data_IF_480266184147
#
_entry.id   IF_480266184147
#
_cell.length_a   1.000
_cell.length_b   1.000
_cell.length_c   1.000
_cell.angle_alpha   90.00
_cell.angle_beta   90.00
_cell.angle_gamma   90.00
#
_symmetry.space_group_name_H-M   'P 1'
#
loop_
_entity.id
_entity.type
_entity.pdbx_description
1 polymer ?
#
# COMPACT_ATOMS: atom_id res chain seq x y z
N UNK A 1 -30.08 -21.34 9.34
CA UNK A 1 -29.23 -20.98 7.91
C UNK A 1 -29.47 -19.20 8.21
N UNK A 2 -28.78 -18.61 8.87
CA UNK A 2 -28.38 -17.14 8.40
C UNK A 2 -28.00 -16.48 7.35
N UNK A 3 -28.44 -15.85 6.82
CA UNK A 3 -28.39 -15.40 5.49
C UNK A 3 -27.27 -14.04 5.68
N UNK A 4 -25.55 -14.18 5.59
CA UNK A 4 -24.30 -13.08 5.96
C UNK A 4 -24.56 -11.72 5.04
N UNK A 5 -25.63 -11.58 4.68
CA UNK A 5 -25.54 -10.24 3.67
C UNK A 5 -25.80 -8.86 4.13
N UNK A 6 -26.21 -9.12 5.27
CA UNK A 6 -27.09 -7.32 5.41
C UNK A 6 -25.82 -6.87 6.46
N UNK A 7 -25.16 -7.66 7.55
CA UNK A 7 -23.95 -7.60 8.47
C UNK A 7 -23.02 -7.18 8.17
N UNK A 8 -22.47 -8.11 7.00
CA UNK A 8 -21.32 -7.11 6.56
C UNK A 8 -21.29 -6.26 5.88
N UNK A 9 -22.61 -6.21 5.19
CA UNK A 9 -22.95 -4.35 4.48
C UNK A 9 -23.08 -3.18 5.41
N UNK A 10 -23.43 -3.89 6.44
CA UNK A 10 -23.76 -2.46 7.85
C UNK A 10 -22.06 -2.31 8.46
N UNK A 11 -21.36 -3.60 8.38
CA UNK A 11 -20.34 -3.16 8.90
C UNK A 11 -18.78 -2.12 8.42
N UNK A 12 -19.38 -2.86 6.54
CA UNK A 12 -18.49 -1.93 5.51
C UNK A 12 -18.76 -0.64 5.63
N UNK A 13 -20.51 -0.16 6.05
CA UNK A 13 -20.57 1.43 5.91
C UNK A 13 -20.14 1.83 6.86
N UNK A 14 -19.94 1.31 8.49
CA UNK A 14 -19.64 1.91 9.44
C UNK A 14 -18.39 2.19 9.90
N UNK A 15 -17.30 1.11 9.46
CA UNK A 15 -16.33 1.54 9.17
C UNK A 15 -15.40 2.48 7.79
N UNK A 16 -16.08 2.28 6.81
CA UNK A 16 -15.99 3.32 6.07
C UNK A 16 -15.83 4.97 6.79
N UNK A 17 -17.20 5.34 7.44
CA UNK A 17 -17.57 6.60 7.97
C UNK A 17 -16.53 6.58 8.70
N UNK A 18 -16.00 6.13 9.94
CA UNK A 18 -14.94 6.09 10.69
C UNK A 18 -13.18 6.56 10.20
N UNK A 19 -13.17 5.83 8.85
CA UNK A 19 -11.76 5.97 8.31
C UNK A 19 -11.81 7.18 8.07
N UNK A 20 -12.86 8.00 7.13
CA UNK A 20 -12.89 9.34 6.07
C UNK A 20 -12.84 10.36 8.45
N UNK A 21 -13.33 9.94 9.12
CA UNK A 21 -13.32 10.58 10.40
C UNK A 21 -11.93 10.56 10.50
N UNK A 22 -11.44 9.30 10.63
CA UNK A 22 -9.47 9.58 10.77
C UNK A 22 -8.92 10.06 10.22
N UNK A 23 -9.07 10.30 8.98
CA UNK A 23 -8.59 11.03 7.69
C UNK A 23 -8.54 12.76 7.83
N UNK A 24 -9.53 13.14 8.34
CA UNK A 24 -10.36 14.42 8.53
C UNK A 24 -9.29 15.32 9.85
N UNK A 25 -9.93 13.97 11.15
CA UNK A 25 -8.98 14.32 12.31
C UNK A 25 -7.57 14.32 12.28
N UNK A 26 -6.56 13.80 11.61
CA UNK A 26 -5.28 13.59 11.46
C UNK A 26 -4.70 14.18 10.26
N UNK A 27 -5.48 14.25 9.19
CA UNK A 27 -4.98 15.30 8.26
C UNK A 27 -4.78 16.46 8.07
N UNK A 28 -3.56 16.99 8.56
CA UNK A 28 -3.54 18.60 8.18
C UNK A 28 -4.79 19.25 7.36
N UNK A 29 -4.03 19.05 5.84
CA UNK A 29 -4.41 19.65 4.74
C UNK A 29 -6.00 19.60 4.31
N UNK A 30 -6.74 18.31 5.45
CA UNK A 30 -8.13 17.84 5.37
C UNK A 30 -9.03 18.24 6.38
N UNK A 31 -8.36 18.15 7.75
CA UNK A 31 -9.09 18.93 8.72
C UNK A 31 -9.15 19.91 8.08
N UNK A 32 -8.98 21.62 7.92
CA UNK A 32 -9.79 22.56 7.62
C UNK A 32 -10.06 22.67 6.35
N UNK A 33 -10.64 21.85 5.78
CA UNK A 33 -10.98 21.69 4.37
C UNK A 33 -12.67 22.05 4.52
N UNK A 34 -13.03 22.68 3.65
CA UNK A 34 -14.61 22.90 3.90
C UNK A 34 -15.37 21.82 3.65
N UNK A 35 -15.14 21.95 2.31
CA UNK A 35 -15.56 20.57 1.53
C UNK A 35 -15.54 18.92 2.19
N UNK A 36 -14.32 19.19 3.07
CA UNK A 36 -14.18 17.43 3.15
C UNK A 36 -14.74 17.58 4.49
N UNK A 37 -14.84 18.59 5.39
CA UNK A 37 -15.63 18.63 6.44
C UNK A 37 -17.17 18.91 6.30
N UNK A 38 -17.51 19.04 5.59
CA UNK A 38 -19.03 19.15 4.95
C UNK A 38 -19.17 17.49 4.13
N UNK A 39 -18.54 17.13 3.37
CA UNK A 39 -18.49 15.71 3.49
C UNK A 39 -19.21 14.46 4.43
N UNK A 40 -17.75 15.06 5.35
CA UNK A 40 -18.16 13.98 6.69
C UNK A 40 -19.18 14.24 7.75
N UNK A 41 -19.53 15.71 7.68
CA UNK A 41 -20.75 16.31 7.95
C UNK A 41 -22.01 15.41 7.51
N UNK A 42 -22.10 15.22 6.40
CA UNK A 42 -22.94 14.41 5.66
C UNK A 42 -22.84 13.32 5.73
N UNK A 43 -21.81 12.41 5.68
CA UNK A 43 -21.45 11.27 6.03
C UNK A 43 -21.99 10.84 7.52
N UNK A 44 -21.80 11.83 8.58
CA UNK A 44 -22.34 11.14 10.33
C UNK A 44 -23.61 11.87 10.68
N UNK A 45 -24.07 12.77 10.30
CA UNK A 45 -25.51 13.39 10.20
C UNK A 45 -26.77 11.79 9.71
N UNK A 46 -26.16 10.47 8.77
CA UNK A 46 -26.88 9.48 8.65
C UNK A 46 -26.36 8.45 9.65
N UNK A 47 -27.49 8.35 10.76
CA UNK A 47 -27.42 6.88 11.58
C UNK A 47 -27.97 5.64 10.83
N UNK A 48 -27.54 4.48 10.75
CA UNK A 48 -27.74 3.83 10.04
C UNK A 48 -29.16 3.42 10.44
N UNK A 49 -30.29 4.00 9.54
CA UNK A 49 -31.62 3.36 9.00
C UNK A 49 -31.46 2.24 8.50
N UNK A 50 -31.86 0.68 8.84
CA UNK A 50 -32.34 -0.51 8.47
C UNK A 50 -32.96 -0.29 7.28
N UNK A 51 -32.81 0.31 6.21
CA UNK A 51 -33.92 0.12 4.93
C UNK A 51 -34.27 -1.32 4.86
N UNK A 52 -35.64 -1.50 5.29
CA UNK A 52 -36.51 -2.63 4.59
C UNK A 52 -36.26 -2.69 3.34
N UNK A 53 -36.17 -4.08 2.82
CA UNK A 53 -35.92 -4.12 1.48
C UNK A 53 -37.18 -4.03 0.62
N UNK A 54 -37.09 -2.90 -0.01
CA UNK A 54 -38.08 -2.45 -1.11
C UNK A 54 -37.27 -2.61 -2.06
N UNK A 55 -37.66 -3.63 -3.14
CA UNK A 55 -37.46 -4.44 -4.33
C UNK A 55 -37.63 -3.51 -5.12
N UNK A 56 -36.55 -2.31 -5.38
CA UNK A 56 -36.55 -1.46 -6.70
C UNK A 56 -35.38 -2.41 -7.62
N UNK A 57 -36.48 -2.26 -9.07
CA UNK A 57 -35.73 -2.88 -10.23
C UNK A 57 -34.10 -2.30 -10.46
N UNK A 58 -33.31 -3.05 -10.29
CA UNK A 58 -32.01 -2.62 -10.60
C UNK A 58 -31.76 -1.72 -11.91
N UNK A 59 -31.32 -0.49 -11.24
CA UNK A 59 -31.06 0.70 -12.04
C UNK A 59 -29.79 -0.28 -12.95
N UNK A 60 -30.50 -0.28 -14.84
CA UNK A 60 -29.53 -0.54 -15.39
C UNK A 60 -28.39 0.58 -14.93
N UNK A 61 -26.73 -0.53 -15.18
CA UNK A 61 -25.24 0.04 -15.17
C UNK A 61 -24.59 -1.12 -13.90
N UNK A 62 -24.63 -1.98 -13.88
CA UNK A 62 -23.97 -2.83 -13.28
C UNK A 62 -22.76 -3.38 -14.17
N UNK A 63 -22.06 -2.67 -14.99
CA UNK A 63 -20.92 -2.94 -15.75
C UNK A 63 -19.18 -1.82 -15.42
N UNK A 64 -19.24 -1.54 -14.05
CA UNK A 64 -18.07 -1.18 -13.74
C UNK A 64 -17.91 -1.19 -12.27
N UNK A 65 -18.12 -2.05 -11.53
CA UNK A 65 -17.75 -2.53 -10.29
C UNK A 65 -16.12 -2.81 -9.99
N UNK A 66 -15.11 -1.82 -11.03
CA UNK A 66 -13.75 -1.99 -10.52
C UNK A 66 -13.01 -1.00 -11.61
N UNK A 67 -13.55 -0.07 -12.51
CA UNK A 67 -13.07 0.54 -12.85
C UNK A 67 -12.67 1.98 -12.73
N UNK A 68 -13.39 2.22 -11.56
CA UNK A 68 -13.63 3.00 -10.95
C UNK A 68 -12.55 3.79 -9.69
N UNK A 69 -12.26 5.04 -9.07
CA UNK A 69 -12.00 5.05 -7.92
C UNK A 69 -12.66 4.61 -6.98
N UNK A 70 -11.92 4.27 -5.52
CA UNK A 70 -13.09 3.49 -4.47
C UNK A 70 -13.97 4.80 -3.75
N UNK A 71 -13.64 6.31 -3.75
CA UNK A 71 -14.01 6.97 -3.23
C UNK A 71 -15.43 7.50 -4.21
N UNK A 72 -15.35 6.94 -5.53
CA UNK A 72 -17.07 7.22 -5.82
C UNK A 72 -18.35 6.77 -5.30
N UNK A 73 -17.47 5.06 -4.85
CA UNK A 73 -18.85 4.94 -4.16
C UNK A 73 -19.32 5.38 -3.08
N UNK A 74 -19.14 6.59 -2.18
CA UNK A 74 -19.35 7.36 -1.47
C UNK A 74 -20.41 8.02 -1.65
N UNK A 75 -20.70 8.37 -3.57
CA UNK A 75 -21.68 8.38 -3.81
C UNK A 75 -23.19 8.11 -3.17
N UNK A 76 -23.31 6.71 -3.42
CA UNK A 76 -24.35 5.95 -2.39
C UNK A 76 -24.81 5.90 -1.24
N UNK A 77 -23.98 6.88 -0.68
CA UNK A 77 -24.09 7.58 0.62
C UNK A 77 -25.47 8.30 0.60
N UNK A 78 -25.26 9.23 -0.58
CA UNK A 78 -26.48 10.29 -0.85
C UNK A 78 -27.49 9.96 -1.49
N UNK A 79 -28.28 10.90 -1.13
CA UNK A 79 -30.02 10.85 -1.52
C UNK A 79 -30.04 11.05 -2.75
N UNK A 80 -29.22 12.56 -2.93
CA UNK A 80 -28.93 12.77 -5.16
C UNK A 80 -27.53 12.88 -5.18
N UNK A 81 -27.44 11.93 -6.31
CA UNK A 81 -26.02 12.18 -6.61
C UNK A 81 -25.12 13.12 -7.49
N UNK A 82 -26.26 14.12 -7.26
CA UNK A 82 -25.70 15.82 -7.85
C UNK A 82 -24.84 16.64 -6.71
N UNK A 83 -25.70 15.90 -5.53
CA UNK A 83 -24.55 16.23 -4.16
C UNK A 83 -23.62 16.17 -4.05
N UNK A 84 -22.99 15.10 -4.13
CA UNK A 84 -22.12 14.17 -3.95
C UNK A 84 -21.21 14.85 -5.25
N UNK A 85 -21.24 14.84 -6.06
CA UNK A 85 -20.88 15.71 -7.35
C UNK A 85 -19.97 16.42 -7.18
N UNK A 86 -21.27 18.04 -6.86
CA UNK A 86 -20.90 19.10 -6.03
C UNK A 86 -19.69 19.38 -5.15
N UNK A 87 -19.89 18.44 -3.98
CA UNK A 87 -19.21 18.17 -3.18
C UNK A 87 -17.63 17.72 -3.41
N UNK A 88 -17.90 16.57 -4.28
CA UNK A 88 -16.25 15.98 -4.33
C UNK A 88 -15.44 17.30 -5.58
N UNK A 89 -16.39 17.85 -6.70
CA UNK A 89 -16.07 18.94 -7.35
C UNK A 89 -15.31 20.11 -7.17
N UNK A 90 -15.18 20.37 -5.75
CA UNK A 90 -14.97 21.57 -4.87
C UNK A 90 -13.89 20.65 -4.17
N UNK A 91 -13.34 19.49 -4.16
CA UNK A 91 -11.87 19.16 -3.38
C UNK A 91 -11.25 18.96 -4.37
N UNK A 92 -9.54 19.51 -3.87
CA UNK A 92 -9.08 19.34 -4.59
C UNK A 92 -8.45 17.69 -4.90
N UNK A 93 -7.84 17.62 -6.05
CA UNK A 93 -7.30 16.18 -6.75
C UNK A 93 -5.98 15.01 -5.50
N UNK A 94 -5.41 15.87 -4.66
CA UNK A 94 -4.45 15.44 -4.00
C UNK A 94 -5.04 15.33 -2.68
N UNK A 95 -6.61 15.98 -1.97
CA UNK A 95 -7.35 15.44 -1.06
C UNK A 95 -8.28 14.30 -1.45
N UNK A 96 -8.65 13.98 -2.48
CA UNK A 96 -9.21 12.77 -3.02
C UNK A 96 -8.30 11.77 -3.62
N UNK A 97 -6.88 11.88 -3.94
CA UNK A 97 -6.13 10.91 -3.94
C UNK A 97 -5.81 10.23 -2.31
N UNK A 98 -5.53 11.13 -1.27
CA UNK A 98 -5.62 10.33 0.32
C UNK A 98 -6.49 9.37 0.12
N UNK A 99 -7.69 10.85 0.10
CA UNK A 99 -9.27 9.75 0.44
C UNK A 99 -9.02 8.12 -0.56
N UNK A 100 -9.23 8.19 -1.25
CA UNK A 100 -8.69 6.80 -2.32
C UNK A 100 -7.94 5.86 -1.33
N UNK A 101 -6.40 6.78 -0.80
CA UNK A 101 -5.85 5.56 -0.50
C UNK A 101 -6.20 4.90 1.13
N UNK A 102 -7.15 5.82 1.79
CA UNK A 102 -7.55 5.48 3.12
C UNK A 102 -8.51 3.87 2.80
N UNK A 103 -9.46 4.28 1.39
CA UNK A 103 -10.81 3.61 1.18
C UNK A 103 -10.17 1.60 0.70
N UNK A 104 -8.75 1.96 -0.14
CA UNK A 104 -7.87 1.28 -0.42
C UNK A 104 -7.36 0.29 0.51
N UNK A 105 -6.55 1.05 1.54
CA UNK A 105 -5.76 0.01 2.66
C UNK A 105 -6.92 -0.34 3.47
N UNK A 106 -8.56 -0.13 3.87
CA UNK A 106 -9.07 -0.87 4.37
C UNK A 106 -9.82 -2.50 3.63
N UNK A 107 -10.55 -1.94 2.36
CA UNK A 107 -10.76 -2.78 1.67
C UNK A 107 -9.77 -3.94 1.55
N UNK A 108 -7.94 -3.85 0.84
CA UNK A 108 -7.61 -4.42 0.59
C UNK A 108 -7.17 -5.56 1.86
N UNK A 109 -7.20 -4.75 3.02
CA UNK A 109 -7.21 -5.39 4.18
C UNK A 109 -8.45 -6.70 4.76
N UNK A 110 -9.96 -6.55 3.98
CA UNK A 110 -10.66 -7.54 3.93
C UNK A 110 -10.34 -8.45 2.98
N UNK A 111 -9.80 -8.06 2.07
CA UNK A 111 -9.57 -9.10 1.05
C UNK A 111 -8.36 -9.62 1.34
N UNK A 112 -7.27 -9.28 2.05
CA UNK A 112 -6.09 -10.13 2.19
C UNK A 112 -6.51 -10.96 3.60
N UNK A 113 -7.38 -10.70 4.94
CA UNK A 113 -7.94 -11.56 5.47
C UNK A 113 -7.92 -12.93 5.12
N UNK A 114 -8.77 -13.06 3.76
CA UNK A 114 -9.63 -13.95 2.91
C UNK A 114 -8.38 -14.38 2.35
N UNK A 115 -7.40 -14.07 2.13
CA UNK A 115 -6.45 -14.54 0.78
C UNK A 115 -5.47 -15.68 1.30
N UNK A 116 -5.94 -16.86 1.03
CA UNK A 116 -4.91 -17.71 1.54
C UNK A 116 -3.51 -17.64 0.89
N UNK A 117 -3.13 -17.66 -0.07
CA UNK A 117 -2.16 -17.66 -0.80
C UNK A 117 -1.25 -16.08 0.26
N UNK A 118 -1.51 -14.84 0.14
CA UNK A 118 -1.31 -13.95 1.37
C UNK A 118 -0.70 -14.41 3.18
N UNK A 119 -1.53 -15.36 3.46
CA UNK A 119 -1.56 -16.18 4.67
C UNK A 119 -0.44 -16.50 4.55
N UNK A 120 -0.40 -17.36 3.37
CA UNK A 120 0.91 -18.38 3.67
C UNK A 120 1.91 -17.65 3.08
N UNK A 121 2.00 -17.19 2.23
CA UNK A 121 3.27 -16.06 2.05
C UNK A 121 4.11 -15.39 3.25
N UNK A 122 3.42 -14.71 4.60
CA UNK A 122 3.42 -14.00 5.96
C UNK A 122 3.84 -15.16 6.52
N UNK A 123 3.14 -16.37 6.85
CA UNK A 123 3.49 -17.55 7.74
C UNK A 123 5.18 -17.83 7.13
N UNK A 124 5.50 -17.93 5.86
CA UNK A 124 6.35 -18.80 5.66
C UNK A 124 7.68 -17.83 5.58
N UNK A 125 7.93 -16.39 5.80
CA UNK A 125 8.42 -15.10 5.87
C UNK A 125 8.89 -14.72 7.38
N UNK A 126 7.71 -15.27 8.09
CA UNK A 126 8.05 -15.15 9.74
C UNK A 126 8.91 -16.38 9.79
N UNK A 127 8.50 -17.42 9.64
CA UNK A 127 8.90 -18.83 9.62
C UNK A 127 10.42 -18.52 9.71
N UNK A 128 10.74 -18.06 8.41
CA UNK A 128 12.18 -18.00 8.15
C UNK A 128 12.94 -16.65 9.03
N UNK A 129 12.07 -16.05 9.21
CA UNK A 129 12.81 -14.86 10.03
C UNK A 129 13.11 -15.44 11.85
N UNK A 130 12.36 -16.14 11.87
CA UNK A 130 12.08 -17.15 13.53
C UNK A 130 13.21 -17.74 13.82
N UNK A 131 13.90 -18.27 12.40
CA UNK A 131 14.95 -19.06 12.77
C UNK A 131 16.44 -18.35 12.91
N UNK A 132 16.40 -16.49 13.05
CA UNK A 132 17.42 -15.87 13.32
C UNK A 132 17.75 -16.17 14.88
N UNK A 133 19.14 -16.10 14.89
CA UNK A 133 19.16 -15.55 16.67
C UNK A 133 18.74 -14.28 17.08
N UNK A 134 18.63 -13.22 15.88
CA UNK A 134 18.12 -11.84 16.78
C UNK A 134 16.43 -12.11 17.00
N UNK A 135 15.81 -12.89 16.45
CA UNK A 135 14.81 -13.45 16.49
C UNK A 135 14.42 -13.35 18.37
N UNK A 136 14.06 -12.03 18.98
CA UNK A 136 13.70 -11.88 20.21
C UNK A 136 12.23 -11.13 20.82
N UNK A 137 11.69 -11.38 21.41
CA UNK A 137 10.07 -10.99 21.52
C UNK A 137 10.12 -9.30 21.25
N UNK A 138 10.88 -8.51 21.87
CA UNK A 138 11.15 -7.32 21.52
C UNK A 138 11.35 -6.78 20.27
N UNK A 139 11.66 -8.00 18.98
CA UNK A 139 11.76 -7.73 17.29
C UNK A 139 10.12 -7.76 16.82
N UNK A 140 9.42 -8.72 17.51
CA UNK A 140 8.06 -8.93 16.88
C UNK A 140 7.03 -8.13 16.17
N UNK A 141 7.49 -6.69 16.88
CA UNK A 141 7.19 -5.41 16.22
C UNK A 141 7.61 -5.31 14.28
N UNK A 142 8.55 -5.99 14.15
CA UNK A 142 9.59 -6.43 12.51
C UNK A 142 7.91 -6.92 12.05
N UNK A 143 7.17 -7.68 12.26
CA UNK A 143 5.64 -8.13 11.95
C UNK A 143 5.19 -6.96 11.30
N UNK A 144 4.88 -6.23 12.10
CA UNK A 144 3.72 -4.97 11.90
C UNK A 144 4.66 -4.61 10.36
N UNK A 145 5.63 -4.06 10.51
CA UNK A 145 6.12 -3.81 9.15
C UNK A 145 6.57 -4.55 8.12
N UNK A 146 6.79 -5.66 8.38
CA UNK A 146 6.53 -6.80 7.34
C UNK A 146 5.33 -6.71 6.60
N UNK A 147 4.23 -6.94 7.44
CA UNK A 147 2.65 -6.83 6.53
C UNK A 147 2.48 -5.74 6.34
N UNK A 148 2.53 -4.10 6.51
CA UNK A 148 2.24 -3.29 6.07
C UNK A 148 3.15 -3.02 4.87
N UNK A 149 4.34 -3.64 4.71
CA UNK A 149 5.11 -3.91 3.31
C UNK A 149 4.59 -4.83 2.54
N UNK A 150 4.22 -5.95 2.56
CA UNK A 150 3.50 -7.03 1.69
C UNK A 150 2.25 -6.59 1.15
N UNK A 151 1.26 -5.45 2.04
CA UNK A 151 0.38 -5.07 1.82
C UNK A 151 0.20 -4.21 0.67
N UNK A 152 1.51 -3.11 1.21
CA UNK A 152 1.81 -2.42 0.13
C UNK A 152 2.10 -2.84 -1.11
N UNK A 153 3.23 -3.86 -1.36
CA UNK A 153 2.94 -4.59 -2.11
C UNK A 153 2.15 -5.39 -3.53
N UNK A 154 1.43 -5.76 -2.48
CA UNK A 154 0.00 -5.76 -3.13
C UNK A 154 -0.93 -5.61 -3.81
N UNK A 155 -1.18 -4.04 -2.81
CA UNK A 155 -1.85 -2.92 -3.58
C UNK A 155 -1.47 -2.30 -4.57
N UNK A 156 0.26 -2.58 -4.74
CA UNK A 156 0.69 -2.02 -6.23
C UNK A 156 0.34 -2.80 -7.15
N UNK A 157 0.06 -3.94 -6.77
CA UNK A 157 -0.23 -4.99 -7.68
C UNK A 157 -1.62 -4.75 -7.93
N UNK A 158 -2.28 -4.78 -7.65
CA UNK A 158 -3.73 -4.88 -7.91
C UNK A 158 -4.43 -3.22 -8.42
N UNK A 159 -3.37 -2.28 -8.20
CA UNK A 159 -4.06 -0.92 -8.56
C UNK A 159 -3.63 -0.68 -10.40
N UNK A 160 -4.80 -0.92 -10.95
CA UNK A 160 -4.78 -0.35 -12.31
C UNK A 160 -4.54 1.41 -12.78
N UNK A 161 -4.49 1.52 -13.58
CA UNK A 161 -4.37 2.74 -14.32
C UNK A 161 -5.68 4.02 -13.85
N UNK A 162 -6.78 3.32 -14.31
CA UNK A 162 -7.95 4.24 -13.74
C UNK A 162 -8.13 4.28 -12.25
N UNK A 163 -7.72 3.45 -11.53
CA UNK A 163 -8.17 3.29 -10.29
C UNK A 163 -7.09 4.08 -9.08
N UNK A 164 -5.68 4.38 -9.70
CA UNK A 164 -4.69 4.73 -8.78
C UNK A 164 -4.74 6.02 -9.00
N UNK A 165 -5.22 6.74 -9.97
CA UNK A 165 -4.96 8.37 -9.97
C UNK A 165 -3.64 8.77 -10.36
N UNK A 166 -3.12 9.77 -9.97
CA UNK A 166 -1.70 10.43 -10.20
C UNK A 166 -0.79 10.17 -9.37
N UNK A 167 -0.61 9.38 -8.09
CA UNK A 167 0.13 8.79 -6.87
C UNK A 167 0.57 7.85 -7.73
N UNK A 168 0.06 6.84 -8.39
CA UNK A 168 0.41 5.63 -8.69
C UNK A 168 1.13 5.53 -10.52
N UNK A 169 1.72 6.80 -10.86
CA UNK A 169 2.04 6.73 -11.52
C UNK A 169 2.96 6.06 -11.99
N UNK A 170 4.12 6.14 -10.84
CA UNK A 170 5.40 5.93 -11.26
C UNK A 170 5.13 4.10 -11.45
N UNK A 171 4.23 3.51 -10.93
CA UNK A 171 3.95 2.10 -11.47
C UNK A 171 3.50 1.51 -13.16
N UNK A 172 3.51 3.11 -13.89
CA UNK A 172 3.20 2.78 -15.35
C UNK A 172 4.55 2.99 -15.94
N UNK A 173 4.65 2.43 -17.02
CA UNK A 173 5.24 2.57 -18.41
C UNK A 173 5.37 3.91 -19.27
N UNK A 174 3.57 4.58 -19.25
CA UNK A 174 3.76 5.36 -20.17
C UNK A 174 2.94 6.34 -19.37
N UNK A 175 3.03 8.34 -19.53
CA UNK A 175 1.90 9.06 -18.99
C UNK A 175 1.17 8.89 -19.64
N UNK A 176 -0.04 9.90 -19.18
CA UNK A 176 -1.82 10.16 -20.05
C UNK A 176 -1.10 10.28 -21.32
N UNK A 177 -0.41 11.33 -21.77
CA UNK A 177 0.10 11.81 -23.16
C UNK A 177 0.93 10.09 -23.98
N UNK A 178 0.90 9.22 -23.37
CA UNK A 178 1.56 7.88 -23.97
C UNK A 178 3.29 8.18 -24.10
N UNK A 179 3.55 8.75 -23.58
CA UNK A 179 4.74 8.91 -23.55
C UNK A 179 5.40 8.20 -22.27
N UNK A 180 7.06 7.63 -22.36
CA UNK A 180 7.49 7.06 -21.58
C UNK A 180 7.34 7.69 -20.13
N UNK A 181 6.81 7.28 -19.29
CA UNK A 181 6.42 7.53 -17.84
C UNK A 181 8.62 8.12 -17.66
N UNK A 182 8.63 8.94 -17.18
CA UNK A 182 9.82 9.56 -15.77
C UNK A 182 9.57 9.32 -14.93
N UNK A 183 10.08 8.20 -13.67
CA UNK A 183 9.79 7.92 -12.60
C UNK A 183 10.51 8.85 -11.96
N UNK A 184 10.21 9.51 -11.04
CA UNK A 184 10.68 9.98 -9.50
C UNK A 184 10.61 9.11 -8.26
N UNK A 185 12.07 8.52 -7.91
CA UNK A 185 12.17 7.61 -6.75
C UNK A 185 11.39 8.17 -5.49
N UNK A 186 11.77 9.82 -5.50
CA UNK A 186 10.80 10.62 -4.36
C UNK A 186 9.23 10.10 -4.18
N UNK A 187 8.38 10.28 -5.66
CA UNK A 187 7.21 9.97 -5.77
C UNK A 187 7.20 8.55 -5.46
N UNK A 188 7.73 7.26 -5.75
CA UNK A 188 7.57 6.17 -5.25
C UNK A 188 8.00 6.09 -3.55
N UNK A 189 8.88 6.63 -3.09
CA UNK A 189 8.91 7.06 -1.45
C UNK A 189 7.84 7.68 -0.61
N UNK A 190 7.30 8.83 -1.16
CA UNK A 190 6.15 9.28 -0.65
C UNK A 190 4.97 8.76 -0.59
N UNK A 191 4.93 7.57 -1.56
CA UNK A 191 3.66 6.99 -1.93
C UNK A 191 3.55 5.84 -0.74
N UNK A 192 4.84 5.15 -0.58
CA UNK A 192 5.11 4.17 0.33
C UNK A 192 4.91 4.76 2.00
N UNK A 193 5.51 5.59 1.99
CA UNK A 193 5.38 6.88 3.11
C UNK A 193 3.42 6.88 3.38
N UNK A 194 3.12 7.43 3.14
CA UNK A 194 1.22 8.05 2.69
C UNK A 194 0.25 6.51 3.29
N UNK A 195 0.78 5.62 2.26
CA UNK A 195 0.00 4.21 2.84
C UNK A 195 0.37 3.47 4.55
N UNK A 196 1.76 4.06 4.69
CA UNK A 196 2.04 3.59 6.06
C UNK A 196 0.84 4.63 7.09
N UNK A 197 0.95 6.12 6.68
CA UNK A 197 0.16 6.71 7.73
C UNK A 197 -1.49 6.28 8.26
N UNK A 198 -1.90 5.42 7.34
CA UNK A 198 -2.91 4.41 7.39
C UNK A 198 -3.18 3.09 7.87
N UNK A 199 -2.02 2.61 8.54
CA UNK A 199 -1.37 1.60 9.39
C UNK A 199 -1.67 2.03 11.30
N UNK A 200 -0.64 0.86 12.11
CA UNK A 200 -0.30 0.92 13.01
C UNK A 200 0.83 1.55 13.33
N UNK A 201 1.75 1.70 12.10
CA UNK A 201 3.38 2.23 11.75
C UNK A 201 3.09 4.00 11.97
N UNK A 202 2.30 4.31 11.95
CA UNK A 202 2.07 6.27 11.61
C UNK A 202 2.94 6.98 12.45
N UNK A 203 2.78 6.60 13.70
CA UNK A 203 3.13 7.36 14.75
C UNK A 203 4.83 7.05 14.82
N UNK A 204 5.75 6.34 14.41
CA UNK A 204 6.52 5.74 14.13
C UNK A 204 7.72 6.13 13.05
N UNK A 205 6.92 6.04 11.90
CA UNK A 205 7.76 6.54 10.61
C UNK A 205 8.55 7.54 10.62
N UNK A 206 9.41 7.65 10.04
CA UNK A 206 10.61 9.07 9.76
C UNK A 206 10.71 8.67 8.41
N UNK A 207 11.16 9.90 7.64
CA UNK A 207 11.74 9.92 6.07
C UNK A 207 12.56 10.45 5.71
N UNK A 208 13.83 9.92 5.22
CA UNK A 208 14.84 10.96 4.68
C UNK A 208 15.88 11.20 6.21
N UNK A 209 15.80 10.44 6.51
CA UNK A 209 16.64 10.90 8.20
C UNK A 209 18.13 10.71 7.68
N UNK A 210 18.76 11.25 8.00
CA UNK A 210 20.62 11.94 7.86
C UNK A 210 20.97 11.77 9.23
N UNK A 211 21.95 10.99 8.88
CA UNK A 211 23.44 10.93 9.90
C UNK A 211 23.34 10.04 11.13
N UNK A 212 22.46 8.34 10.19
CA UNK A 212 22.32 7.37 11.21
C UNK A 212 23.02 6.49 10.37
N UNK A 213 24.56 5.72 10.98
CA UNK A 213 24.98 4.60 10.36
C UNK A 213 25.85 4.97 8.78
N UNK A 214 26.08 6.30 8.45
CA UNK A 214 27.12 7.04 7.53
C UNK A 214 26.09 7.34 6.21
N UNK A 215 25.29 7.69 6.41
CA UNK A 215 23.93 7.66 4.73
C UNK A 215 22.81 8.35 5.44
N UNK A 216 22.48 8.67 4.46
CA UNK A 216 20.92 9.00 4.22
C UNK A 216 19.73 7.58 4.36
N UNK A 217 18.54 7.34 4.88
CA UNK A 217 17.82 6.32 5.33
C UNK A 217 16.19 6.41 4.26
N UNK A 218 16.20 6.11 3.70
CA UNK A 218 14.99 6.03 3.13
C UNK A 218 13.40 6.48 3.62
N UNK A 219 13.64 5.10 4.29
CA UNK A 219 12.43 5.39 5.65
C UNK A 219 12.98 4.56 6.74
N UNK A 220 12.86 5.19 8.49
CA UNK A 220 12.98 4.51 9.70
C UNK A 220 11.84 4.20 10.29
N UNK A 221 11.46 3.65 10.97
CA UNK A 221 10.84 2.90 12.06
C UNK A 221 11.47 3.05 13.20
N UNK A 222 10.63 3.24 14.28
CA UNK A 222 11.34 3.65 15.93
C UNK A 222 10.41 2.85 16.51
N UNK A 223 10.71 1.93 17.01
CA UNK A 223 10.02 0.83 17.98
C UNK A 223 10.58 1.52 19.64
N UNK A 224 9.61 1.01 20.57
CA UNK A 224 10.68 1.52 22.07
C UNK A 224 11.80 0.76 22.24
N UNK A 225 12.46 -0.40 21.58
CA UNK A 225 13.18 -1.44 21.90
C UNK A 225 14.37 -1.61 20.49
N UNK A 226 13.57 -1.18 19.81
CA UNK A 226 14.50 -1.56 18.24
C UNK A 226 14.06 -0.43 17.03
N UNK A 227 15.11 -0.34 16.17
CA UNK A 227 15.19 0.26 14.95
C UNK A 227 15.03 -0.07 13.72
N UNK A 228 14.20 -0.54 12.67
CA UNK A 228 14.16 -0.28 11.29
C UNK A 228 14.25 -0.09 9.97
N UNK A 229 14.41 -0.18 9.08
CA UNK A 229 14.19 0.46 8.04
C UNK A 229 14.17 -0.03 6.56
N UNK A 230 13.87 1.15 5.85
CA UNK A 230 13.08 0.51 4.35
C UNK A 230 14.29 1.26 3.60
N UNK A 231 14.88 0.11 2.92
CA UNK A 231 15.63 0.97 1.63
C UNK A 231 14.74 0.98 0.54
N UNK A 232 14.09 2.05 -0.35
CA UNK A 232 13.35 2.18 -1.93
C UNK A 232 14.52 2.22 -2.88
N UNK A 233 13.71 1.41 -3.61
CA UNK A 233 14.93 1.74 -4.77
C UNK A 233 14.45 1.48 -6.25
N UNK A 234 14.67 2.15 -7.17
CA UNK A 234 14.05 1.93 -8.60
C UNK A 234 15.42 1.08 -9.16
N UNK A 235 14.85 0.22 -9.71
CA UNK A 235 15.55 -0.75 -10.48
C UNK A 235 15.20 -0.93 -11.96
N UNK A 236 16.23 -0.15 -13.11
CA UNK A 236 15.79 -0.47 -13.93
C UNK A 236 16.93 -1.30 -15.58
N UNK A 237 17.36 -2.23 -15.17
CA UNK A 237 18.43 -2.84 -15.43
C UNK A 237 18.66 -4.70 -15.29
N UNK A 238 18.30 -4.75 -13.83
CA UNK A 238 18.45 -6.35 -13.85
C UNK A 238 17.39 -6.67 -12.26
N UNK A 239 16.31 -7.00 -11.62
CA UNK A 239 15.61 -6.48 -11.04
C UNK A 239 15.28 -8.50 -10.84
N UNK A 240 16.25 -9.45 -11.35
CA UNK A 240 16.37 -10.70 -10.68
C UNK A 240 16.56 -10.66 -9.18
N UNK A 241 16.35 -11.69 -8.81
CA UNK A 241 17.07 -12.16 -6.91
C UNK A 241 18.23 -11.73 -7.28
N UNK A 242 19.60 -12.18 -8.57
CA UNK A 242 20.54 -11.83 -8.40
C UNK A 242 21.41 -10.48 -8.19
N UNK A 243 20.79 -10.15 -9.11
CA UNK A 243 20.42 -8.43 -9.23
C UNK A 243 20.45 -7.51 -8.28
N UNK A 244 19.28 -8.20 -7.66
CA UNK A 244 18.43 -7.23 -6.47
C UNK A 244 19.49 -7.31 -5.43
N UNK A 245 20.22 -8.61 -5.07
CA UNK A 245 21.67 -9.26 -4.64
C UNK A 245 21.96 -8.29 -4.31
N UNK A 246 22.98 -7.81 -5.31
CA UNK A 246 24.15 -6.61 -5.17
C UNK A 246 23.57 -5.54 -4.11
N UNK A 247 22.64 -5.07 -4.21
CA UNK A 247 21.98 -4.05 -3.32
C UNK A 247 22.15 -4.12 -1.73
N UNK A 248 22.01 -5.36 -1.26
CA UNK A 248 21.28 -5.52 0.00
C UNK A 248 22.88 -5.27 0.92
N UNK A 249 24.31 -5.59 0.20
CA UNK A 249 25.17 -4.79 0.97
C UNK A 249 25.32 -3.40 1.52
N UNK A 250 24.47 -2.58 0.60
CA UNK A 250 24.08 -1.30 1.16
C UNK A 250 23.41 -0.73 2.30
N UNK A 251 22.53 -1.89 2.63
CA UNK A 251 21.24 -1.86 3.79
C UNK A 251 21.95 -2.59 5.01
N UNK A 252 23.28 -2.64 5.02
CA UNK A 252 24.40 -3.56 6.43
C UNK A 252 24.56 -2.84 7.27
N UNK A 253 24.82 -1.01 6.65
CA UNK A 253 25.64 -0.79 8.10
C UNK A 253 24.97 -0.02 8.82
N UNK A 254 23.57 0.35 8.57
CA UNK A 254 22.75 0.47 9.30
C UNK A 254 22.20 -0.24 10.77
N UNK A 255 22.55 -1.35 10.72
CA UNK A 255 22.14 -2.87 11.77
C UNK A 255 23.29 -3.19 12.19
N UNK A 256 24.36 -1.97 12.18
CA UNK A 256 25.60 -2.42 13.30
C UNK A 256 25.07 -2.55 14.88
N UNK A 257 24.12 -1.52 15.01
CA UNK A 257 23.59 -1.39 16.23
C UNK A 257 22.09 -1.87 16.21
N UNK A 258 21.28 -2.28 15.62
CA UNK A 258 20.15 -3.07 15.67
C UNK A 258 19.84 -4.05 15.45
N UNK A 259 18.66 -4.62 15.36
CA UNK A 259 18.34 -6.34 15.10
C UNK A 259 18.85 -6.09 13.64
N UNK A 260 19.31 -7.45 13.40
CA UNK A 260 19.98 -7.78 11.84
C UNK A 260 18.94 -8.10 10.77
N UNK A 261 17.65 -7.31 10.69
CA UNK A 261 16.64 -7.12 10.15
C UNK A 261 16.70 -6.24 9.36
N UNK A 262 16.30 -6.01 7.83
CA UNK A 262 15.41 -5.08 7.15
C UNK A 262 14.63 -5.38 6.16
N UNK A 263 14.15 -4.46 5.64
CA UNK A 263 13.27 -4.63 4.19
C UNK A 263 13.88 -4.18 2.95
N UNK A 264 14.56 -4.38 1.84
CA UNK A 264 14.58 -3.64 0.89
C UNK A 264 13.19 -3.70 -0.23
N UNK A 265 12.51 -2.58 -0.43
CA UNK A 265 11.28 -2.03 -1.35
C UNK A 265 12.06 -1.61 -3.00
N UNK A 266 11.91 -2.62 -3.82
CA UNK A 266 12.26 -2.10 -4.86
C UNK A 266 11.65 -2.15 -6.38
N UNK A 267 11.50 -0.94 -6.83
CA UNK A 267 10.41 -0.87 -8.36
C UNK A 267 10.94 -1.31 -9.19
N UNK A 268 10.32 -2.22 -9.91
CA UNK A 268 11.06 -2.87 -10.95
C UNK A 268 10.68 -2.41 -12.13
N UNK A 269 11.51 -1.65 -12.82
CA UNK A 269 11.30 -1.07 -14.46
C UNK A 269 11.80 -1.60 -15.47
N UNK A 270 12.17 -3.13 -14.79
CA UNK A 270 12.94 -3.73 -16.09
C UNK A 270 11.58 -4.93 -16.83
N UNK A 271 10.40 -5.03 -16.39
CA UNK A 271 9.78 -5.94 -16.56
C UNK A 271 8.52 -4.93 -17.75
N UNK A 272 9.40 -5.31 -19.13
CA UNK A 272 8.68 -4.78 -20.00
C UNK A 272 6.83 -5.25 -19.97
N UNK A 273 6.13 -5.10 -20.70
CA UNK A 273 4.59 -5.57 -21.10
C UNK A 273 4.50 -7.02 -20.76
N UNK A 274 5.60 -7.71 -21.39
CA UNK A 274 5.14 -9.25 -21.84
C UNK A 274 5.67 -10.05 -20.21
N UNK A 275 6.37 -9.37 -18.95
CA UNK A 275 6.21 -9.98 -17.94
C UNK A 275 5.91 -9.50 -16.71
N UNK A 276 4.25 -10.43 -16.91
CA UNK A 276 3.82 -10.35 -15.21
C UNK A 276 3.87 -10.92 -14.70
N UNK A 277 5.07 -10.53 -13.58
CA UNK A 277 5.79 -11.01 -12.38
C UNK A 277 4.69 -11.40 -11.39
N UNK A 278 4.56 -12.59 -10.99
CA UNK A 278 3.55 -12.70 -9.77
C UNK A 278 4.39 -12.00 -8.26
N UNK A 279 2.99 -11.57 -7.65
CA UNK A 279 3.49 -11.40 -5.88
C UNK A 279 4.15 -12.08 -5.35
N UNK A 280 3.73 -13.17 -5.26
CA UNK A 280 4.46 -14.16 -4.22
C UNK A 280 5.83 -14.80 -4.23
N UNK A 281 5.48 -14.91 -6.28
CA UNK A 281 7.57 -14.74 -6.70
C UNK A 281 8.16 -13.55 -6.42
N UNK A 282 7.99 -12.42 -5.63
CA UNK A 282 8.33 -11.29 -5.76
C UNK A 282 8.79 -11.03 -4.26
N UNK A 283 8.82 -11.40 -3.43
CA UNK A 283 8.81 -11.47 -2.08
C UNK A 283 9.82 -12.65 -1.43
N UNK A 284 10.88 -12.15 -1.23
CA UNK A 284 11.57 -13.49 -0.65
C UNK A 284 12.61 -12.79 0.72
N UNK A 285 13.65 -13.34 1.14
CA UNK A 285 14.63 -13.55 2.30
C UNK A 285 15.79 -13.74 1.53
N UNK A 286 17.04 -12.70 1.93
CA UNK A 286 18.28 -13.09 1.69
C UNK A 286 19.15 -12.93 2.97
N UNK A 287 19.50 -14.12 3.31
CA UNK A 287 20.57 -14.25 4.48
C UNK A 287 22.01 -13.31 4.17
N UNK A 288 22.41 -12.28 4.30
CA UNK A 288 23.49 -11.72 4.42
C UNK A 288 24.99 -12.15 5.42
N UNK A 289 25.70 -12.83 5.26
CA UNK A 289 26.53 -13.30 6.05
C UNK A 289 28.04 -11.92 5.92
N UNK A 290 28.03 -11.38 7.30
CA UNK A 290 28.95 -10.11 6.51
C UNK A 290 30.58 -10.61 7.37
N UNK A 291 31.66 -10.07 7.22
CA UNK A 291 33.23 -10.31 6.72
C UNK A 291 32.89 -9.79 8.13
N UNK A 292 33.11 -11.20 9.10
CA UNK A 292 33.60 -10.60 10.57
C UNK A 292 32.17 -11.16 11.59
N UNK A 293 31.31 -11.05 11.37
CA UNK A 293 29.95 -11.48 12.15
C UNK A 293 30.09 -12.73 11.75
N UNK A 294 29.06 -13.31 13.30
CA UNK A 294 28.73 -14.71 13.26
C UNK A 294 27.54 -15.12 12.72
N UNK A 295 26.62 -14.53 12.75
CA UNK A 295 25.10 -14.75 12.43
C UNK A 295 25.03 -13.57 10.92
N UNK A 296 24.08 -14.18 10.26
CA UNK A 296 23.67 -13.35 8.69
C UNK A 296 22.18 -12.77 9.32
N UNK A 297 22.59 -11.77 8.92
CA UNK A 297 21.39 -10.44 8.22
C UNK A 297 20.24 -10.85 7.83
N UNK A 298 19.25 -10.78 7.84
CA UNK A 298 17.98 -11.18 7.02
C UNK A 298 17.34 -9.90 6.62
N UNK A 299 17.63 -9.71 5.23
CA UNK A 299 16.56 -8.53 4.48
C UNK A 299 15.99 -9.13 3.46
N UNK A 300 14.81 -8.99 3.56
CA UNK A 300 13.23 -9.17 3.20
C UNK A 300 13.34 -7.93 1.99
N UNK A 301 13.41 -9.00 0.58
CA UNK A 301 13.11 -8.60 -0.47
C UNK A 301 11.73 -8.50 -1.23
N UNK A 302 11.13 -6.87 -0.88
CA UNK A 302 10.08 -6.69 -2.03
C UNK A 302 10.20 -6.30 -2.99
N UNK A 303 9.90 -6.55 -4.30
CA UNK A 303 9.73 -5.96 -5.50
C UNK A 303 8.21 -5.97 -6.08
N UNK A 304 8.32 -4.70 -6.59
CA UNK A 304 6.84 -3.95 -6.96
C UNK A 304 7.44 -3.88 -8.43
N UNK A 305 6.36 -4.30 -9.86
CA UNK A 305 6.58 -4.30 -10.86
C UNK A 305 6.13 -2.64 -11.06
N UNK A 306 7.12 -2.36 -11.84
CA UNK A 306 7.08 -0.94 -12.56
C UNK A 306 6.73 -1.19 -13.72
N UNK A 307 7.11 0.28 -14.79
CA UNK A 307 6.71 -0.11 -16.10
C UNK A 307 5.78 -1.29 -16.59
N UNK A 308 4.50 -0.74 -16.08
CA UNK A 308 3.52 -1.81 -16.45
C UNK A 308 2.72 -1.17 -17.82
N UNK A 309 2.58 -2.27 -18.83
CA UNK A 309 2.05 -1.61 -19.92
C UNK A 309 0.56 -2.34 -19.43
N UNK A 310 -0.66 -1.95 -20.41
CA UNK A 310 -2.08 -2.03 -20.74
C UNK A 310 -1.82 -3.81 -20.85
N UNK A 311 -2.98 -4.39 -20.32
CA UNK A 311 -2.93 -5.72 -20.64
C UNK A 311 -3.39 -6.23 -22.19
N UNK A 312 -3.62 -5.17 -23.12
CA UNK A 312 -4.67 -5.35 -23.64
C UNK A 312 -3.50 -5.00 -25.19
N UNK A 313 -2.40 -4.72 -24.48
CA UNK A 313 -1.38 -4.86 -25.74
C UNK A 313 0.10 -5.74 -25.32
N UNK A 314 -0.61 -6.94 -24.39
CA UNK A 314 0.26 -7.94 -24.65
C UNK A 314 -0.16 -8.67 -25.46
N UNK A 315 1.11 -9.49 -26.74
CA UNK A 315 0.99 -10.19 -27.12
C UNK A 315 1.29 -11.63 -26.25
N UNK A 316 0.63 -12.86 -26.39
CA UNK A 316 0.93 -13.57 -25.52
C UNK A 316 2.23 -14.69 -25.96
N UNK A 317 3.25 -14.26 -25.28
CA UNK A 317 4.55 -15.46 -25.33
C UNK A 317 3.85 -16.97 -25.08
N UNK A 318 3.75 -17.20 -26.25
CA UNK A 318 3.52 -18.81 -26.31
C UNK A 318 5.06 -19.24 -26.35
#
# INVERSE_FOLDING_TARGET
>A
MVVPGSEDTFLRKENQAQYLQYALTHGEDLRDDPAARALHAALTMRSPQPSLATDTPASAGRDDEGKGRCWNRLADLFSDPADFTDLTGHIAEHKLDRLELALRNQEGILTMIADAKYSRLLTRLVRELEQSRDWLPDIAPFILLLEATVRYAYMCYDVGRKMGGSYTEFLRLRDKDKKRQNVDEALFHQHYRETLTYTALFRIVHSEVIDIGGGPIDILFTFPTARFHVECKIEENDASESGLRRYVTQAAPYQNTNPSFAIRLALDRTVGAERAVNLFGSVWIENIQRRGERDACRVVIIRVPGSRDTPNQLRAAL
#
